data_IF_591416560270
#
_entry.id   IF_591416560270
#
_cell.length_a   1.000
_cell.length_b   1.000
_cell.length_c   1.000
_cell.angle_alpha   90.00
_cell.angle_beta   90.00
_cell.angle_gamma   90.00
#
_symmetry.space_group_name_H-M   'P 1'
#
loop_
_entity.id
_entity.type
_entity.pdbx_description
1 polymer ?
#
# COMPACT_ATOMS: atom_id res chain seq x y z
N UNK A 1 9.36 -25.16 -12.43
CA UNK A 1 10.10 -24.16 -12.36
C UNK A 1 10.37 -24.45 -10.78
N UNK A 2 11.96 -24.45 -10.27
CA UNK A 2 11.87 -24.45 -8.44
C UNK A 2 11.82 -23.33 -7.59
N UNK A 3 11.23 -23.98 -6.87
CA UNK A 3 10.56 -23.53 -5.55
C UNK A 3 11.15 -22.53 -4.81
N UNK A 4 12.83 -22.12 -4.98
CA UNK A 4 13.04 -21.31 -4.52
C UNK A 4 13.14 -20.21 -5.41
N UNK A 5 12.88 -20.31 -6.70
CA UNK A 5 12.67 -19.27 -7.50
C UNK A 5 11.26 -18.87 -7.91
N UNK A 6 10.09 -19.48 -7.37
CA UNK A 6 8.94 -19.13 -6.66
C UNK A 6 8.66 -18.08 -5.52
N UNK A 7 9.53 -18.45 -4.60
CA UNK A 7 9.89 -17.43 -3.23
C UNK A 7 10.15 -16.29 -3.61
N UNK A 8 11.56 -16.23 -4.14
CA UNK A 8 11.82 -14.78 -4.52
C UNK A 8 11.07 -14.13 -5.56
N UNK A 9 10.23 -14.74 -6.83
CA UNK A 9 9.05 -13.79 -7.44
C UNK A 9 8.31 -13.66 -6.28
N UNK A 10 7.61 -14.04 -5.36
CA UNK A 10 6.57 -13.59 -4.89
C UNK A 10 6.99 -12.70 -3.35
N UNK A 11 8.06 -12.70 -2.67
CA UNK A 11 8.60 -12.48 -2.12
C UNK A 11 9.42 -10.72 -2.64
N UNK A 12 9.79 -10.56 -3.82
CA UNK A 12 9.92 -9.60 -4.26
C UNK A 12 8.36 -8.67 -4.70
N UNK A 13 7.23 -9.34 -5.39
CA UNK A 13 6.10 -8.57 -5.08
C UNK A 13 5.40 -7.94 -4.43
N UNK A 14 5.57 -8.73 -2.96
CA UNK A 14 4.94 -8.26 -1.83
C UNK A 14 6.62 -6.87 -0.79
N UNK A 15 7.67 -7.21 -1.53
CA UNK A 15 8.36 -5.79 -1.15
C UNK A 15 7.97 -5.06 -1.98
N UNK A 16 7.89 -4.92 -3.11
CA UNK A 16 7.14 -3.81 -3.92
C UNK A 16 5.88 -3.41 -3.24
N UNK A 17 5.18 -4.20 -2.91
CA UNK A 17 3.93 -3.21 -2.26
C UNK A 17 3.93 -3.24 -1.06
N UNK A 18 5.08 -3.15 -0.04
CA UNK A 18 5.88 -2.58 0.91
C UNK A 18 6.51 -1.26 0.75
N UNK A 19 7.19 -1.03 -0.61
CA UNK A 19 7.61 0.39 -1.10
C UNK A 19 6.56 0.94 -0.83
N UNK A 20 5.58 0.49 -2.10
CA UNK A 20 4.70 1.55 -2.48
C UNK A 20 3.87 2.38 -0.88
N UNK A 21 3.84 1.04 -0.37
CA UNK A 21 3.26 1.61 0.67
C UNK A 21 3.77 2.53 1.78
N UNK A 22 5.17 2.43 1.72
CA UNK A 22 6.42 3.55 2.19
C UNK A 22 5.94 5.03 1.59
N UNK A 23 6.26 4.81 0.09
CA UNK A 23 5.81 5.86 -0.44
C UNK A 23 4.59 6.96 0.01
N UNK A 24 3.41 5.83 -0.15
CA UNK A 24 1.73 6.52 0.08
C UNK A 24 2.15 7.25 1.36
N UNK A 25 2.48 6.40 2.34
CA UNK A 25 2.73 7.53 3.73
C UNK A 25 2.98 8.30 3.63
N UNK A 26 4.33 8.42 2.99
CA UNK A 26 5.12 9.82 2.96
C UNK A 26 4.61 10.82 2.16
N UNK A 27 3.51 10.52 0.94
CA UNK A 27 2.74 11.39 0.68
C UNK A 27 1.21 11.94 1.01
N UNK A 28 0.82 11.30 2.22
CA UNK A 28 0.13 11.15 3.12
C UNK A 28 0.51 12.26 3.93
N UNK A 29 1.76 12.20 4.76
CA UNK A 29 2.04 12.91 5.85
C UNK A 29 2.31 14.48 5.19
N UNK A 30 2.99 14.48 3.99
CA UNK A 30 2.99 15.81 3.34
C UNK A 30 1.65 16.68 3.22
N UNK A 31 0.11 15.49 2.67
CA UNK A 31 -0.74 16.14 2.53
C UNK A 31 -1.62 17.06 4.08
N UNK A 32 -1.21 15.72 5.02
CA UNK A 32 -1.24 16.41 6.14
C UNK A 32 -0.85 17.64 6.89
N UNK A 33 0.53 17.50 6.57
CA UNK A 33 1.25 18.96 7.05
C UNK A 33 0.80 20.01 6.30
N UNK A 34 0.40 19.82 4.88
CA UNK A 34 -0.26 21.35 4.22
C UNK A 34 -1.66 21.93 4.56
N UNK A 35 -2.33 20.93 4.86
CA UNK A 35 -3.79 20.74 5.26
C UNK A 35 -3.82 21.18 6.60
N UNK A 36 -4.00 22.48 6.67
CA UNK A 36 -4.00 23.79 8.07
C UNK A 36 -4.29 22.61 9.55
N UNK A 37 -3.63 22.58 10.42
CA UNK A 37 -3.82 22.33 11.55
C UNK A 37 -5.34 22.17 12.31
N UNK A 38 -6.22 23.15 11.86
CA UNK A 38 -7.45 23.88 12.81
C UNK A 38 -9.16 22.94 11.94
N UNK A 39 -8.36 22.12 11.04
CA UNK A 39 -9.57 21.68 10.41
C UNK A 39 -9.93 20.33 11.11
N UNK A 40 -11.00 19.98 12.21
CA UNK A 40 -11.58 18.71 12.27
C UNK A 40 -11.90 18.11 11.09
N UNK A 41 -11.73 18.52 9.94
CA UNK A 41 -12.42 17.53 8.44
C UNK A 41 -11.68 17.03 7.82
N UNK A 42 -10.51 16.72 8.59
CA UNK A 42 -9.28 15.50 8.03
C UNK A 42 -9.22 14.00 8.78
N UNK A 43 -10.62 13.66 9.51
CA UNK A 43 -10.40 12.80 10.00
C UNK A 43 -10.53 11.89 9.02
N UNK A 44 -11.01 11.35 7.66
CA UNK A 44 -11.05 10.66 6.85
C UNK A 44 -9.06 10.36 6.58
N UNK A 45 -8.49 11.48 6.16
CA UNK A 45 -7.33 11.41 6.05
C UNK A 45 -5.90 10.85 6.51
N UNK A 46 -6.20 11.23 8.47
CA UNK A 46 -5.33 10.59 9.29
C UNK A 46 -5.73 9.30 9.43
N UNK A 47 -6.97 8.78 9.41
CA UNK A 47 -7.29 7.37 9.28
C UNK A 47 -7.09 6.52 8.06
N UNK A 48 -6.99 7.11 7.10
CA UNK A 48 -6.03 6.53 5.94
C UNK A 48 -4.86 6.55 6.16
N UNK A 49 -4.00 7.44 6.69
CA UNK A 49 -2.36 7.47 7.14
C UNK A 49 -2.33 6.26 7.75
N UNK A 50 -3.54 6.60 9.26
CA UNK A 50 -2.99 5.18 10.30
C UNK A 50 -3.37 4.02 9.55
N UNK A 51 -4.28 3.53 8.51
CA UNK A 51 -4.52 2.18 8.73
C UNK A 51 -3.07 1.66 7.68
N UNK A 52 -2.55 2.62 6.44
CA UNK A 52 -1.88 2.22 5.73
C UNK A 52 -0.46 1.97 6.48
N UNK A 53 -0.35 3.15 8.03
CA UNK A 53 1.00 2.79 8.24
C UNK A 53 1.04 1.27 9.35
N UNK A 54 -0.16 1.15 9.95
CA UNK A 54 -0.55 -0.61 10.43
C UNK A 54 -0.11 -1.43 9.55
N UNK A 55 -0.79 -1.49 7.85
CA UNK A 55 -0.45 -2.10 7.11
C UNK A 55 1.04 -2.62 6.74
N UNK A 56 2.22 -1.22 6.90
CA UNK A 56 3.07 -1.21 6.36
C UNK A 56 4.50 -1.44 7.19
N UNK A 57 3.84 -1.89 8.76
CA UNK A 57 4.18 -1.88 9.93
C UNK A 57 4.16 -3.78 9.48
N UNK A 58 3.24 -4.18 9.48
CA UNK A 58 2.48 -5.56 9.52
C UNK A 58 3.80 -5.90 8.20
N UNK A 59 3.47 -5.69 6.66
CA UNK A 59 4.21 -6.26 6.07
C UNK A 59 5.17 -6.28 5.70
N UNK A 60 6.12 -5.50 6.41
CA UNK A 60 7.52 -5.01 6.41
C UNK A 60 8.28 -6.25 7.87
N UNK A 61 7.39 -6.59 8.62
CA UNK A 61 7.98 -7.53 9.65
C UNK A 61 8.05 -8.78 9.26
N UNK A 62 6.49 -9.43 8.55
CA UNK A 62 6.53 -10.44 8.03
C UNK A 62 7.33 -10.59 6.84
N UNK A 63 7.83 -9.98 6.02
CA UNK A 63 8.80 -9.52 5.10
C UNK A 63 10.24 -9.91 5.70
N UNK A 64 10.30 -9.45 6.67
CA UNK A 64 11.81 -9.63 7.19
C UNK A 64 12.13 -11.09 7.51
N UNK A 65 10.82 -11.47 8.72
CA UNK A 65 10.49 -13.04 8.61
C UNK A 65 11.13 -13.97 7.72
N UNK A 66 10.52 -13.62 6.30
CA UNK A 66 10.26 -14.36 5.13
C UNK A 66 12.13 -14.48 4.96
N UNK A 67 12.49 -13.22 4.81
CA UNK A 67 13.80 -12.72 4.34
C UNK A 67 14.65 -14.12 5.16
N UNK A 68 14.61 -14.03 6.54
CA UNK A 68 15.45 -14.70 7.29
C UNK A 68 15.10 -16.21 7.09
N UNK A 69 14.09 -17.14 7.13
CA UNK A 69 13.77 -18.19 6.27
C UNK A 69 14.23 -18.76 5.40
N UNK A 70 14.02 -18.08 4.43
CA UNK A 70 14.21 -18.90 3.01
C UNK A 70 15.38 -17.55 2.29
N UNK A 71 16.59 -17.06 3.13
CA UNK A 71 17.33 -16.49 2.22
C UNK A 71 17.47 -15.39 1.11
N UNK A 72 16.27 -14.88 0.75
CA UNK A 72 15.49 -13.76 -0.15
C UNK A 72 16.76 -12.60 -0.19
N UNK A 73 17.04 -12.25 -1.61
CA UNK A 73 17.73 -11.56 -2.05
C UNK A 73 16.71 -10.29 -2.70
N UNK A 74 16.61 -8.79 -1.78
CA UNK A 74 16.13 -7.74 -2.49
C UNK A 74 16.80 -7.04 -4.16
N UNK A 75 18.11 -7.63 -4.22
CA UNK A 75 19.19 -7.26 -5.02
C UNK A 75 17.85 -7.28 -6.46
N UNK A 76 17.01 -8.40 -6.49
CA UNK A 76 16.25 -8.52 -7.80
C UNK A 76 15.18 -7.91 -8.09
N UNK A 77 14.87 -6.41 -6.78
CA UNK A 77 14.02 -5.92 -7.15
C UNK A 77 14.23 -4.66 -8.09
N UNK A 78 14.21 -4.58 -9.79
CA UNK A 78 14.56 -4.07 -10.57
C UNK A 78 13.37 -4.22 -11.73
N UNK A 79 12.68 -3.25 -11.80
CA UNK A 79 12.92 -2.10 -11.90
C UNK A 79 11.71 -1.64 -10.43
N UNK A 80 12.36 0.35 -10.05
CA UNK A 80 11.81 0.36 -8.85
C UNK A 80 9.98 0.17 -9.56
N UNK A 81 9.49 0.26 -7.89
CA UNK A 81 7.65 -0.02 -8.39
C UNK A 81 7.27 1.50 -8.82
N UNK A 82 6.65 0.99 -9.81
CA UNK A 82 5.87 2.28 -9.99
C UNK A 82 4.55 2.40 -8.95
N UNK A 83 4.46 3.84 -8.23
CA UNK A 83 4.04 4.12 -7.43
C UNK A 83 2.67 4.41 -7.56
N UNK A 84 1.57 4.09 -6.77
CA UNK A 84 0.26 4.33 -6.79
C UNK A 84 -0.20 5.69 -7.12
N UNK A 85 0.43 6.65 -6.95
CA UNK A 85 0.82 8.28 -6.60
C UNK A 85 1.60 8.91 -6.71
N UNK A 86 1.71 10.16 -7.53
CA UNK A 86 2.52 10.48 -7.89
C UNK A 86 2.55 12.10 -6.76
N UNK A 87 3.52 12.01 -6.16
CA UNK A 87 3.50 13.21 -5.41
C UNK A 87 3.62 14.38 -5.98
N UNK A 88 4.43 15.03 -6.82
CA UNK A 88 4.19 15.70 -8.07
C UNK A 88 3.18 16.43 -8.72
N UNK A 89 2.52 15.21 -9.21
CA UNK A 89 0.90 15.33 -9.11
C UNK A 89 0.30 15.68 -8.22
N UNK A 90 -0.07 15.00 -7.36
CA UNK A 90 -0.69 15.21 -6.17
C UNK A 90 -0.61 16.91 -5.71
N UNK A 91 0.36 17.12 -5.70
CA UNK A 91 1.12 18.62 -5.03
C UNK A 91 0.47 19.62 -6.13
N UNK A 92 0.34 19.58 -7.33
CA UNK A 92 0.10 20.14 -8.61
C UNK A 92 -1.81 20.67 -8.83
N UNK A 93 -2.14 19.51 -7.71
CA UNK A 93 -3.44 19.53 -7.66
C UNK A 93 -3.84 21.22 -7.15
N UNK A 94 -4.82 21.84 -8.14
CA UNK A 94 -5.69 22.98 -7.83
C UNK A 94 -6.54 22.85 -6.98
N UNK A 95 -7.38 21.67 -6.51
CA UNK A 95 -8.64 22.07 -5.68
C UNK A 95 -8.47 20.86 -5.01
N UNK A 96 -9.46 20.55 -3.63
CA UNK A 96 -9.43 19.20 -2.79
C UNK A 96 -9.92 18.51 -3.83
N UNK A 97 -11.18 18.72 -4.21
CA UNK A 97 -11.90 17.54 -4.94
C UNK A 97 -10.86 16.50 -6.04
N UNK A 98 -10.23 17.82 -6.92
CA UNK A 98 -9.09 16.40 -7.09
C UNK A 98 -7.73 16.27 -6.57
N UNK A 99 -7.65 16.43 -5.27
CA UNK A 99 -6.84 15.46 -3.98
C UNK A 99 -7.38 14.61 -4.12
N UNK A 100 -8.74 14.48 -3.71
CA UNK A 100 -9.77 13.12 -3.30
C UNK A 100 -9.60 12.21 -4.73
N UNK A 101 -9.47 13.09 -5.49
CA UNK A 101 -10.10 11.80 -6.74
C UNK A 101 -8.55 10.75 -7.08
N UNK A 102 -7.64 11.86 -7.16
CA UNK A 102 -6.08 11.39 -7.24
C UNK A 102 -5.97 10.20 -6.11
N UNK A 103 -6.41 10.41 -5.20
CA UNK A 103 -6.23 9.39 -3.70
C UNK A 103 -7.08 8.37 -3.74
N UNK A 104 -8.40 8.54 -4.69
CA UNK A 104 -9.74 7.09 -4.84
C UNK A 104 -8.70 6.82 -5.85
N UNK A 105 -8.53 7.23 -6.96
CA UNK A 105 -7.40 6.30 -7.85
C UNK A 105 -6.46 5.69 -7.29
N UNK A 106 -5.47 6.21 -6.62
CA UNK A 106 -4.33 5.22 -6.08
C UNK A 106 -5.39 4.22 -5.20
N UNK A 107 -6.20 4.13 -4.45
CA UNK A 107 -7.09 2.92 -3.61
C UNK A 107 -7.33 2.07 -4.77
N UNK A 108 -8.14 2.56 -5.48
CA UNK A 108 -8.08 1.66 -6.39
C UNK A 108 -7.36 0.72 -7.10
N UNK A 109 -5.96 1.12 -7.55
CA UNK A 109 -4.86 0.49 -7.94
C UNK A 109 -4.10 0.29 -7.06
N UNK A 110 -4.63 0.09 -5.81
CA UNK A 110 -3.73 -0.39 -4.48
C UNK A 110 -4.90 -1.81 -4.42
N UNK A 111 -6.12 -1.69 -4.76
CA UNK A 111 -7.19 -2.54 -4.41
C UNK A 111 -6.57 -3.73 -5.37
N UNK A 112 -6.57 -3.67 -6.76
CA UNK A 112 -6.62 -4.07 -7.96
C UNK A 112 -5.27 -5.09 -7.85
N UNK A 113 -4.18 -4.15 -6.90
CA UNK A 113 -2.79 -5.07 -6.64
C UNK A 113 -3.13 -6.22 -6.17
N UNK A 114 -3.70 -5.80 -4.16
CA UNK A 114 -3.71 -6.85 -3.81
C UNK A 114 -4.52 -8.20 -4.35
N UNK A 115 -5.78 -7.58 -5.11
CA UNK A 115 -6.97 -8.76 -5.47
C UNK A 115 -5.93 -9.79 -6.16
N UNK A 116 -4.84 -9.08 -7.28
CA UNK A 116 -4.19 -9.92 -8.26
C UNK A 116 -2.90 -10.62 -7.37
N UNK A 117 -2.71 -10.12 -6.34
CA UNK A 117 -1.94 -10.77 -5.59
C UNK A 117 -2.16 -12.04 -4.94
N UNK A 118 -3.49 -12.23 -3.73
CA UNK A 118 -3.93 -12.78 -3.18
C UNK A 118 -4.89 -14.11 -4.18
N UNK A 119 -4.97 -13.39 -5.40
CA UNK A 119 -5.14 -14.46 -6.54
C UNK A 119 -4.25 -15.61 -6.70
N UNK A 120 -2.98 -15.92 -6.32
CA UNK A 120 -1.94 -16.25 -6.10
C UNK A 120 -1.65 -16.88 -5.18
N UNK A 121 -1.65 -18.73 -5.71
CA UNK A 121 -1.55 -19.86 -4.50
C UNK A 121 -0.31 -19.39 -3.44
N UNK A 122 1.04 -18.84 -4.06
CA UNK A 122 2.09 -18.90 -3.19
C UNK A 122 2.44 -18.15 -2.13
N UNK A 123 1.45 -17.02 -2.04
CA UNK A 123 1.48 -16.48 -0.92
C UNK A 123 1.72 -16.79 0.54
N UNK A 124 2.82 -17.01 1.81
CA UNK A 124 2.29 -17.63 3.46
C UNK A 124 1.25 -17.12 3.77
N UNK A 125 0.53 -17.71 4.41
CA UNK A 125 -0.69 -17.69 5.27
C UNK A 125 -0.58 -16.50 6.31
N UNK A 126 0.26 -15.76 7.10
CA UNK A 126 0.83 -14.65 7.41
C UNK A 126 0.56 -13.54 6.56
N UNK A 127 1.48 -13.44 5.42
CA UNK A 127 0.97 -12.22 4.00
C UNK A 127 -0.41 -11.99 3.48
N UNK A 128 -0.79 -13.40 3.50
CA UNK A 128 -2.23 -13.69 2.76
C UNK A 128 -2.87 -12.99 3.85
N UNK A 129 -3.08 -13.21 5.16
CA UNK A 129 -3.82 -12.63 6.24
C UNK A 129 -3.72 -10.89 6.40
N UNK A 130 -2.58 -10.31 6.27
CA UNK A 130 -2.26 -9.04 6.35
C UNK A 130 -2.79 -7.99 5.27
N UNK A 131 -2.54 -9.02 3.88
CA UNK A 131 -3.05 -8.33 2.34
C UNK A 131 -5.09 -8.27 2.70
N UNK A 132 -4.96 -9.16 2.90
CA UNK A 132 -6.99 -9.36 2.80
C UNK A 132 -7.66 -8.35 4.03
N UNK A 133 -6.76 -8.56 5.32
CA UNK A 133 -7.29 -7.30 6.61
C UNK A 133 -7.05 -6.01 5.67
N UNK A 134 -6.00 -5.64 5.42
CA UNK A 134 -6.24 -4.43 4.41
C UNK A 134 -6.89 -4.22 2.90
N UNK A 135 -7.11 -5.27 2.46
CA UNK A 135 -8.35 -5.27 1.27
C UNK A 135 -9.53 -4.98 1.76
N UNK A 136 -10.18 -5.71 2.82
CA UNK A 136 -11.01 -5.19 3.10
C UNK A 136 -11.79 -4.25 4.18
N UNK A 137 -10.88 -3.47 4.68
CA UNK A 137 -10.99 -2.09 5.27
C UNK A 137 -11.05 -0.93 4.03
N UNK A 138 -9.97 -1.32 2.85
CA UNK A 138 -9.99 -0.56 1.79
C UNK A 138 -11.62 -0.50 1.00
N UNK A 139 -12.10 -2.06 0.73
CA UNK A 139 -13.37 -2.26 0.24
C UNK A 139 -14.29 -1.59 0.95
N UNK A 140 -14.45 -1.30 2.78
CA UNK A 140 -15.05 -0.67 3.92
C UNK A 140 -15.04 0.50 3.24
N UNK A 141 -13.72 0.98 3.50
CA UNK A 141 -13.87 2.98 3.11
C UNK A 141 -14.53 3.09 2.01
N UNK A 142 -14.25 2.19 0.43
CA UNK A 142 -14.95 2.82 -0.69
C UNK A 142 -16.83 2.42 -0.42
N UNK A 143 -16.78 1.52 0.12
CA UNK A 143 -18.68 1.37 -0.01
C UNK A 143 -19.24 2.38 1.04
N UNK A 144 -18.43 3.14 1.97
CA UNK A 144 -19.31 3.87 2.74
C UNK A 144 -19.07 5.44 2.09
N UNK A 145 -18.73 6.04 0.90
CA UNK A 145 -18.72 6.58 0.30
C UNK A 145 -19.96 7.18 -0.34
N UNK A 146 -20.97 5.81 -0.53
CA UNK A 146 -22.36 6.21 -1.48
C UNK A 146 -23.46 6.20 -0.36
N UNK A 147 -23.35 6.31 0.72
CA UNK A 147 -24.57 6.86 1.95
C UNK A 147 -24.06 7.91 2.49
#
# INVERSE_FOLDING_TARGET
MNAANQFNKTYNRLYQISEKSAHLLYVLEQLLDRMDYRLSKNLRLKQRYSNVHKFYVEITTELKKLKMVHGCSTSLCRPPAKQWIDIQELFSAQSMLEIEHLLQVATYEQLQQYDQLLGTTDIPCNLANVLHLQRNQIHTDLYNYDT
#
